data_IF_474933823008
#
_entry.id   IF_474933823008
#
_cell.length_a   1.000
_cell.length_b   1.000
_cell.length_c   1.000
_cell.angle_alpha   90.00
_cell.angle_beta   90.00
_cell.angle_gamma   90.00
#
_symmetry.space_group_name_H-M   'P 1'
#
loop_
_entity.id
_entity.type
_entity.pdbx_description
1 polymer ?
#
# COMPACT_ATOMS: atom_id res chain seq x y z
N UNK A 1 26.10 10.81 13.64
CA UNK A 1 24.92 10.57 15.00
C UNK A 1 24.14 9.22 14.44
N UNK A 2 23.92 8.18 15.61
CA UNK A 2 22.97 6.98 15.29
C UNK A 2 21.14 7.94 15.11
N UNK A 3 20.84 7.39 13.75
CA UNK A 3 19.40 7.96 13.08
C UNK A 3 19.05 6.85 14.29
N UNK A 4 17.49 7.44 15.04
CA UNK A 4 16.49 6.67 15.92
C UNK A 4 15.43 6.75 15.11
N UNK A 5 15.53 5.42 14.34
CA UNK A 5 13.93 5.04 13.62
C UNK A 5 12.77 5.13 14.89
N UNK A 6 12.42 4.76 15.64
CA UNK A 6 11.48 5.33 16.30
C UNK A 6 10.68 6.62 17.20
N UNK A 7 12.20 7.01 17.04
CA UNK A 7 11.37 8.82 17.06
C UNK A 7 11.33 9.30 15.91
N UNK A 8 11.38 8.85 14.83
CA UNK A 8 11.11 8.84 13.55
C UNK A 8 9.74 8.69 12.87
N UNK A 9 9.33 7.54 13.42
CA UNK A 9 8.13 6.56 13.45
C UNK A 9 7.20 7.49 13.68
N UNK A 10 7.68 7.83 15.62
CA UNK A 10 6.53 8.94 16.25
C UNK A 10 5.87 9.69 15.32
N UNK A 11 7.23 10.71 14.49
CA UNK A 11 6.81 11.56 13.68
C UNK A 11 5.94 11.71 12.68
N UNK A 12 5.94 10.18 11.97
CA UNK A 12 5.45 10.18 10.70
C UNK A 12 4.14 9.53 11.52
N UNK A 13 3.86 8.94 12.74
CA UNK A 13 2.49 8.83 13.01
C UNK A 13 1.55 9.98 12.47
N UNK A 14 2.37 10.85 14.04
CA UNK A 14 1.82 12.48 13.76
C UNK A 14 1.38 12.77 12.85
N UNK A 15 2.29 12.79 11.25
CA UNK A 15 2.33 13.64 10.23
C UNK A 15 0.97 12.86 9.77
N UNK A 16 0.55 11.53 9.44
CA UNK A 16 -0.36 10.91 8.71
C UNK A 16 -1.68 11.03 9.44
N UNK A 17 -1.31 11.49 10.90
CA UNK A 17 -3.00 11.83 11.75
C UNK A 17 -3.10 13.61 11.60
N UNK A 18 -1.94 14.45 11.04
CA UNK A 18 -2.58 14.79 10.66
C UNK A 18 -3.59 15.29 9.15
N UNK A 19 -2.58 14.41 8.19
CA UNK A 19 -3.41 14.51 6.98
C UNK A 19 -4.50 13.73 6.98
N UNK A 20 -4.70 12.07 7.75
CA UNK A 20 -5.88 11.90 8.10
C UNK A 20 -7.40 12.97 8.63
N UNK A 21 -6.82 13.42 9.25
CA UNK A 21 -8.09 14.99 10.00
C UNK A 21 -7.98 15.69 8.62
N UNK A 22 -6.99 16.36 7.47
CA UNK A 22 -7.11 16.67 6.60
C UNK A 22 -8.48 16.04 5.36
N UNK A 23 -7.67 14.81 4.95
CA UNK A 23 -8.69 13.84 3.82
C UNK A 23 -10.00 13.45 4.69
N UNK A 24 -10.28 13.56 6.10
CA UNK A 24 -10.97 13.46 6.67
C UNK A 24 -12.36 14.16 5.79
N UNK A 25 -11.92 15.71 6.39
CA UNK A 25 -12.99 16.72 6.07
C UNK A 25 -13.15 16.89 4.86
N UNK A 26 -12.43 16.65 3.85
CA UNK A 26 -12.62 16.07 2.23
C UNK A 26 -13.69 14.99 2.10
N UNK A 27 -13.26 13.72 2.59
CA UNK A 27 -14.03 12.86 2.44
C UNK A 27 -15.34 12.85 2.91
N UNK A 28 -15.55 13.36 4.53
CA UNK A 28 -17.13 13.74 4.24
C UNK A 28 -17.82 14.32 3.23
N UNK A 29 -17.06 15.46 2.28
CA UNK A 29 -18.30 15.83 1.73
C UNK A 29 -18.46 15.52 0.46
N UNK A 30 -17.96 13.89 0.27
CA UNK A 30 -18.11 13.22 -1.18
C UNK A 30 -19.32 12.20 -1.63
N UNK A 31 -20.55 13.00 -0.87
CA UNK A 31 -22.45 13.29 -1.44
C UNK A 31 -22.61 14.54 -1.89
N UNK A 32 -21.48 15.71 -1.73
CA UNK A 32 -21.62 17.42 -1.44
C UNK A 32 -20.95 17.24 -4.05
N UNK A 33 -20.64 16.18 -3.98
CA UNK A 33 -19.84 16.35 -5.26
C UNK A 33 -20.94 16.26 -6.35
N UNK A 34 -21.62 17.58 -6.32
CA UNK A 34 -22.85 17.78 -7.51
C UNK A 34 -21.98 18.29 -8.65
N UNK A 35 -22.22 17.24 -10.20
CA UNK A 35 -22.27 17.61 -10.94
C UNK A 35 -22.48 19.33 -11.59
N UNK A 36 -21.52 19.98 -11.47
CA UNK A 36 -21.38 21.17 -11.95
C UNK A 36 -20.10 22.67 -11.93
N UNK A 37 -19.61 22.37 -11.24
CA UNK A 37 -18.25 23.57 -10.65
C UNK A 37 -16.66 23.38 -10.65
N UNK A 38 -16.82 21.74 -10.50
CA UNK A 38 -15.24 20.85 -10.25
C UNK A 38 -15.86 19.29 -10.55
N UNK A 39 -14.95 18.62 -11.60
CA UNK A 39 -15.61 17.42 -11.82
C UNK A 39 -14.91 16.29 -10.59
N UNK A 40 -15.64 14.92 -10.08
CA UNK A 40 -15.37 14.02 -9.01
C UNK A 40 -13.68 13.92 -9.22
N UNK A 41 -12.99 13.95 -10.22
CA UNK A 41 -11.52 13.79 -10.79
C UNK A 41 -10.56 15.24 -9.79
N UNK A 42 -11.50 16.41 -10.02
CA UNK A 42 -10.70 17.58 -9.41
C UNK A 42 -10.98 17.36 -8.30
N UNK A 43 -11.97 17.11 -7.40
CA UNK A 43 -12.12 16.86 -6.18
C UNK A 43 -10.94 16.58 -5.36
N UNK A 44 -11.06 15.11 -5.82
CA UNK A 44 -10.13 13.85 -5.28
C UNK A 44 -8.38 14.93 -5.49
N UNK A 45 -7.82 15.33 -6.20
CA UNK A 45 -6.60 15.91 -7.06
C UNK A 45 -6.22 16.72 -5.87
N UNK A 46 -7.87 17.46 -5.68
CA UNK A 46 -7.76 19.01 -4.43
C UNK A 46 -7.21 18.28 -2.93
N UNK A 47 -7.43 17.13 -2.52
CA UNK A 47 -7.79 16.30 -1.81
C UNK A 47 -6.70 15.63 -1.23
N UNK A 48 -5.85 15.01 -2.50
CA UNK A 48 -4.48 14.14 -2.26
C UNK A 48 -3.84 15.07 -2.47
N UNK A 49 -3.42 16.60 -3.05
CA UNK A 49 -2.15 17.41 -3.51
C UNK A 49 -2.15 18.34 -1.75
N UNK A 50 -3.57 18.47 -1.06
CA UNK A 50 -3.24 19.36 -0.26
C UNK A 50 -2.84 18.56 1.08
N UNK A 51 -3.37 16.74 1.37
CA UNK A 51 -2.50 16.01 1.95
C UNK A 51 -1.17 15.66 1.89
N UNK A 52 -0.43 15.34 0.37
CA UNK A 52 0.72 15.43 0.18
C UNK A 52 1.38 16.46 0.38
N UNK A 53 0.79 17.76 0.13
CA UNK A 53 2.11 19.33 1.21
C UNK A 53 1.99 19.09 1.95
N UNK A 54 0.88 19.12 2.96
CA UNK A 54 1.04 19.05 4.38
C UNK A 54 1.82 17.58 4.90
N UNK A 55 1.80 16.51 4.31
CA UNK A 55 3.22 15.55 4.42
C UNK A 55 4.69 15.85 4.08
N UNK A 56 4.32 16.65 2.75
CA UNK A 56 5.87 16.99 2.64
C UNK A 56 6.16 18.42 3.47
N UNK A 57 5.77 19.47 4.21
CA UNK A 57 6.25 20.19 4.74
C UNK A 57 6.61 19.18 5.91
N UNK A 58 5.64 18.71 6.95
CA UNK A 58 6.16 18.36 8.12
C UNK A 58 6.99 17.61 7.72
N UNK A 59 7.46 16.58 7.01
CA UNK A 59 8.78 15.66 6.81
C UNK A 59 9.50 16.16 6.26
N UNK A 60 10.25 17.33 5.60
CA UNK A 60 10.96 17.93 5.00
C UNK A 60 11.76 18.92 6.06
N UNK A 61 10.49 19.57 6.65
CA UNK A 61 10.79 20.52 7.95
C UNK A 61 11.57 19.57 8.95
N UNK A 62 11.24 18.04 9.48
CA UNK A 62 12.26 17.78 10.04
C UNK A 62 13.47 17.33 9.42
N UNK A 63 13.28 16.47 8.75
CA UNK A 63 14.36 15.48 8.21
C UNK A 63 14.13 15.59 6.61
N UNK A 64 15.24 16.50 6.31
CA UNK A 64 15.17 17.45 4.78
C UNK A 64 16.11 15.87 3.80
N UNK A 65 15.64 15.33 4.12
CA UNK A 65 15.90 13.96 2.91
C UNK A 65 14.98 13.81 1.68
N UNK A 66 15.38 13.00 0.38
CA UNK A 66 14.82 12.80 -0.52
C UNK A 66 13.66 12.23 -0.47
N UNK A 67 12.78 12.94 -1.25
CA UNK A 67 11.06 12.53 -1.62
C UNK A 67 10.32 12.06 -2.60
N UNK A 68 9.83 11.10 -3.21
CA UNK A 68 9.00 10.68 -4.07
C UNK A 68 7.70 10.55 -3.61
N UNK A 69 6.68 11.49 -4.06
CA UNK A 69 5.50 10.99 -3.78
C UNK A 69 4.40 11.23 -4.96
N UNK A 70 3.33 10.73 -5.07
CA UNK A 70 2.27 10.92 -6.48
C UNK A 70 1.99 11.91 -6.85
N UNK A 71 1.64 13.16 -5.81
CA UNK A 71 1.13 14.12 -7.03
C UNK A 71 2.19 14.73 -7.30
N UNK A 72 3.34 14.98 -6.94
CA UNK A 72 4.43 16.47 -7.00
C UNK A 72 5.27 15.67 -7.18
N UNK A 73 6.33 16.51 -8.11
CA UNK A 73 7.52 16.36 -8.35
C UNK A 73 8.64 15.54 -7.58
N UNK A 74 9.39 14.74 -7.94
CA UNK A 74 10.50 14.20 -6.98
C UNK A 74 11.61 14.97 -5.85
N UNK A 75 11.49 15.28 -5.14
CA UNK A 75 12.74 16.52 -4.10
C UNK A 75 13.99 15.84 -3.56
N UNK A 76 15.45 16.18 -4.29
CA UNK A 76 16.26 15.80 -3.77
C UNK A 76 17.01 16.45 -1.96
N UNK A 77 16.83 15.64 -1.60
CA UNK A 77 17.60 15.45 -0.07
C UNK A 77 19.14 15.81 -0.43
N UNK A 78 19.57 16.59 0.66
CA UNK A 78 21.23 16.62 0.80
C UNK A 78 21.59 15.71 1.60
N UNK A 79 20.99 14.70 2.09
CA UNK A 79 21.46 12.83 2.79
C UNK A 79 20.42 12.03 1.59
N UNK A 80 21.52 11.31 0.76
CA UNK A 80 21.74 10.69 -0.37
C UNK A 80 21.27 9.04 0.09
N UNK A 81 21.45 9.04 1.38
CA UNK A 81 20.96 7.87 1.86
C UNK A 81 19.66 7.39 2.01
N UNK A 82 19.27 8.54 2.46
CA UNK A 82 17.51 8.37 2.96
C UNK A 82 16.44 8.97 2.07
N UNK A 83 15.25 8.05 1.90
CA UNK A 83 14.45 9.07 1.14
C UNK A 83 12.97 8.40 1.61
N UNK A 84 12.22 9.31 1.70
CA UNK A 84 10.55 9.32 1.78
C UNK A 84 9.99 8.66 0.87
N UNK A 85 9.16 7.59 0.68
CA UNK A 85 7.94 7.60 -0.32
C UNK A 85 6.38 7.79 0.37
N UNK A 86 5.57 8.82 -0.49
CA UNK A 86 4.24 8.76 0.19
C UNK A 86 3.13 8.91 -0.92
N UNK A 87 2.32 8.39 -0.28
CA UNK A 87 1.01 8.08 -1.10
C UNK A 87 -0.46 9.09 0.04
N UNK A 88 -0.66 9.60 -0.80
CA UNK A 88 -1.77 10.86 0.25
C UNK A 88 -2.64 10.29 0.49
N UNK A 89 -3.13 9.85 -0.57
CA UNK A 89 -4.86 8.71 -0.73
C UNK A 89 -4.52 7.89 -1.79
N UNK A 90 -4.18 6.22 -1.49
CA UNK A 90 -4.05 5.00 -1.82
C UNK A 90 -5.41 4.72 -1.91
N UNK A 91 -5.96 4.29 -2.78
CA UNK A 91 -7.92 4.02 -3.31
C UNK A 91 -8.30 5.06 -3.58
N UNK A 92 -7.72 5.91 -4.20
CA UNK A 92 -8.85 7.17 -4.87
C UNK A 92 -10.10 7.20 -5.17
N UNK A 93 -10.37 5.85 -6.01
CA UNK A 93 -11.86 5.50 -6.30
C UNK A 93 -12.52 5.48 -5.14
N UNK A 94 -12.33 4.92 -4.08
CA UNK A 94 -12.97 4.22 -2.81
C UNK A 94 -13.21 5.75 -1.99
N UNK A 95 -12.04 6.51 -2.20
CA UNK A 95 -12.02 8.06 -1.63
C UNK A 95 -13.34 8.83 -1.98
N UNK A 96 -13.45 8.44 -3.28
CA UNK A 96 -14.48 9.26 -3.81
C UNK A 96 -16.04 8.95 -4.22
N UNK A 97 -16.15 7.55 -3.42
CA UNK A 97 -17.32 6.63 -3.39
C UNK A 97 -17.68 6.65 -1.53
N UNK A 98 -17.00 6.96 -0.65
CA UNK A 98 -17.26 7.18 0.15
C UNK A 98 -16.76 5.60 1.01
N UNK A 99 -15.89 5.12 0.40
CA UNK A 99 -14.69 4.03 1.13
C UNK A 99 -13.76 4.04 2.05
N UNK A 100 -13.39 2.87 2.27
CA UNK A 100 -12.06 3.16 3.03
C UNK A 100 -10.94 3.52 1.81
N UNK A 101 -9.93 4.04 2.33
CA UNK A 101 -8.91 5.09 1.52
C UNK A 101 -7.60 4.30 3.00
N UNK A 102 -6.33 5.30 2.42
CA UNK A 102 -5.31 4.68 3.44
C UNK A 102 -4.16 5.76 2.80
N UNK A 103 -3.35 6.95 4.00
CA UNK A 103 -2.43 7.07 3.64
C UNK A 103 -1.26 6.52 3.85
N UNK A 104 -0.43 6.10 3.15
CA UNK A 104 0.67 5.47 3.75
C UNK A 104 2.16 6.56 3.61
N UNK A 105 3.30 6.20 4.34
CA UNK A 105 4.53 6.82 4.47
C UNK A 105 5.15 5.80 4.77
N UNK A 106 6.42 5.42 3.76
CA UNK A 106 7.48 4.89 3.75
C UNK A 106 8.82 5.37 3.83
N UNK A 107 9.82 5.35 5.34
CA UNK A 107 11.14 5.81 4.68
C UNK A 107 12.40 4.54 4.37
N UNK A 108 13.30 4.65 3.14
CA UNK A 108 14.12 3.87 2.57
C UNK A 108 15.44 4.68 3.55
N UNK A 109 16.18 3.46 3.32
CA UNK A 109 17.85 3.99 3.36
C UNK A 109 18.12 2.93 2.36
N UNK A 110 19.03 3.60 1.00
CA UNK A 110 19.21 2.99 0.08
C UNK A 110 18.47 2.07 -0.48
N UNK A 111 18.58 0.75 -0.97
CA UNK A 111 17.66 -0.30 -1.24
C UNK A 111 16.72 -0.54 -0.13
N UNK A 112 16.45 -0.30 1.07
CA UNK A 112 15.64 -0.90 2.34
C UNK A 112 14.61 -0.20 2.35
N UNK A 113 13.56 -0.46 3.09
CA UNK A 113 12.02 0.33 3.58
C UNK A 113 12.28 -0.35 4.98
N UNK A 114 12.79 1.09 5.97
CA UNK A 114 13.45 0.61 7.17
C UNK A 114 12.22 0.67 8.52
N UNK A 115 11.50 2.73 7.95
CA UNK A 115 10.21 2.40 9.00
C UNK A 115 9.07 2.42 7.49
N UNK A 116 7.88 1.97 8.02
CA UNK A 116 6.39 2.22 6.81
C UNK A 116 5.65 2.35 7.91
N UNK A 117 4.35 2.75 7.56
CA UNK A 117 2.99 3.03 8.11
C UNK A 117 2.49 3.34 6.83
N UNK A 118 0.84 2.43 7.14
CA UNK A 118 -0.65 2.94 6.64
C UNK A 118 -1.57 2.99 6.97
N UNK A 119 -2.34 3.90 7.43
CA UNK A 119 -2.94 4.84 8.11
C UNK A 119 -4.32 4.92 7.49
N UNK A 120 -5.41 3.99 7.90
CA UNK A 120 -6.95 4.22 7.33
C UNK A 120 -7.56 5.17 8.21
N UNK A 121 -8.02 6.49 7.86
CA UNK A 121 -8.73 7.58 8.60
C UNK A 121 -10.56 7.03 8.91
N UNK A 122 -10.46 6.44 7.65
CA UNK A 122 -12.26 6.34 8.11
C UNK A 122 -12.29 4.95 9.49
N UNK A 123 -11.75 3.81 9.73
CA UNK A 123 -11.65 3.25 10.22
C UNK A 123 -10.22 3.56 11.66
N UNK A 124 -10.08 4.49 11.53
CA UNK A 124 -9.03 5.00 12.56
C UNK A 124 -8.08 3.95 13.03
N UNK A 125 -7.43 3.04 12.01
CA UNK A 125 -6.26 1.61 12.02
C UNK A 125 -4.73 2.35 11.40
N UNK A 126 -4.09 2.78 12.78
CA UNK A 126 -2.79 2.81 12.51
C UNK A 126 -1.86 1.75 12.17
N UNK A 127 -1.24 1.07 10.76
CA UNK A 127 -0.28 0.02 10.72
C UNK A 127 1.21 0.90 10.80
N UNK A 128 1.78 0.04 11.48
CA UNK A 128 2.98 0.83 11.91
C UNK A 128 4.19 -0.36 11.98
N UNK A 129 5.60 -0.28 11.02
CA UNK A 129 6.36 -1.11 11.23
C UNK A 129 7.99 -0.60 11.09
N UNK A 130 8.73 -1.21 11.63
CA UNK A 130 10.28 -1.03 11.79
C UNK A 130 11.05 -1.86 11.70
N UNK A 131 12.02 -2.14 10.37
CA UNK A 131 12.87 -3.35 9.83
C UNK A 131 13.39 -4.11 11.54
N UNK A 132 13.19 -5.23 11.74
CA UNK A 132 13.55 -6.04 12.61
C UNK A 132 12.63 -5.73 13.88
N UNK A 133 11.90 -4.97 14.17
CA UNK A 133 11.14 -4.56 14.96
C UNK A 133 9.70 -5.32 15.43
N UNK A 134 9.38 -5.33 14.51
CA UNK A 134 7.92 -6.06 13.88
C UNK A 134 6.73 -5.11 13.41
N UNK A 135 6.07 -5.29 12.99
CA UNK A 135 4.41 -4.71 12.67
C UNK A 135 3.61 -4.72 13.52
N UNK A 136 2.74 -3.32 13.65
CA UNK A 136 1.72 -3.30 15.00
C UNK A 136 0.60 -2.57 14.00
N UNK A 137 -0.89 -3.08 14.82
CA UNK A 137 -1.81 -2.04 14.39
C UNK A 137 -2.31 -1.37 15.67
N UNK A 138 -2.77 -0.13 16.07
CA UNK A 138 -2.87 0.43 16.86
C UNK A 138 -1.94 0.14 18.76
N UNK A 139 -0.74 -0.41 18.25
CA UNK A 139 -0.23 -0.87 19.39
C UNK A 139 0.03 -2.15 19.79
N UNK A 140 -0.86 -2.68 18.94
CA UNK A 140 -1.39 -4.35 19.01
C UNK A 140 -0.10 -4.76 17.82
N UNK A 141 0.92 -5.77 18.26
CA UNK A 141 1.44 -6.54 17.26
C UNK A 141 0.84 -7.61 16.25
N UNK A 142 1.46 -7.44 15.09
CA UNK A 142 0.87 -8.45 13.82
C UNK A 142 1.30 -9.55 14.00
N UNK A 143 0.10 -10.82 13.00
CA UNK A 143 0.96 -12.03 12.40
C UNK A 143 0.16 -11.66 11.17
N UNK A 144 0.38 -12.46 10.72
CA UNK A 144 -0.30 -13.01 8.58
C UNK A 144 -1.03 -14.42 9.46
N UNK A 145 -2.37 -14.36 8.94
CA UNK A 145 -2.96 -15.55 8.99
C UNK A 145 -2.21 -16.83 9.12
N UNK A 146 -2.79 -17.82 9.90
CA UNK A 146 -1.66 -19.44 9.90
C UNK A 146 -2.55 -20.28 8.81
N UNK A 147 -3.34 -20.54 8.45
CA UNK A 147 -4.26 -21.57 7.65
C UNK A 147 -3.18 -21.90 6.90
N UNK A 148 -3.71 -22.95 6.60
CA UNK A 148 -2.81 -23.71 5.37
C UNK A 148 -3.92 -24.37 4.42
N UNK A 149 -5.20 -24.12 4.69
CA UNK A 149 -7.05 -24.89 4.17
C UNK A 149 -7.03 -23.94 3.12
N UNK A 150 -6.51 -23.72 1.65
CA UNK A 150 -7.39 -23.47 0.39
C UNK A 150 -8.33 -23.28 0.73
N UNK A 151 -9.36 -23.95 0.90
CA UNK A 151 -10.37 -23.42 1.40
C UNK A 151 -10.77 -22.10 1.80
N UNK A 152 -10.00 -22.09 2.59
CA UNK A 152 -10.37 -20.92 3.90
C UNK A 152 -9.58 -19.31 3.19
N UNK A 153 -8.41 -19.54 2.45
CA UNK A 153 -7.94 -19.10 1.63
C UNK A 153 -8.82 -17.66 1.37
N UNK A 154 -8.71 -16.29 1.66
CA UNK A 154 -8.88 -15.05 1.36
C UNK A 154 -8.03 -14.43 0.99
N UNK A 155 -7.80 -13.94 -0.60
CA UNK A 155 -6.91 -13.59 -0.72
C UNK A 155 -7.34 -12.20 -2.46
N UNK A 156 -6.54 -10.81 -1.99
CA UNK A 156 -6.84 -9.81 -2.30
C UNK A 156 -6.22 -9.55 -3.83
N UNK A 157 -6.88 -8.75 -4.47
CA UNK A 157 -6.37 -8.80 -5.73
C UNK A 157 -7.46 -6.82 -6.08
N UNK A 158 -6.14 -6.25 -7.22
CA UNK A 158 -6.84 -5.45 -7.47
C UNK A 158 -7.91 -5.69 -9.27
N UNK A 159 -8.13 -4.99 -9.83
CA UNK A 159 -8.69 -5.67 -10.93
C UNK A 159 -8.68 -4.08 -12.14
N UNK A 160 -7.93 -4.15 -13.27
CA UNK A 160 -8.55 -3.31 -14.14
C UNK A 160 -9.79 -2.84 -14.80
N UNK A 161 -9.46 -1.48 -14.65
CA UNK A 161 -10.85 -0.96 -15.29
C UNK A 161 -11.08 -0.51 -16.05
N UNK A 162 -11.82 0.12 -17.11
CA UNK A 162 -11.98 0.55 -18.53
C UNK A 162 -10.78 1.64 -19.04
N UNK A 163 -10.59 2.40 -17.73
CA UNK A 163 -9.37 3.72 -17.36
C UNK A 163 -8.13 3.64 -16.48
N UNK A 164 -7.76 1.96 -16.28
CA UNK A 164 -6.54 1.60 -15.51
C UNK A 164 -6.02 0.75 -16.38
N UNK A 165 -6.51 0.61 -17.88
CA UNK A 165 -5.47 -0.19 -18.87
C UNK A 165 -6.09 -1.60 -18.31
N UNK A 166 -7.40 -2.15 -19.21
CA UNK A 166 -7.40 -3.53 -19.55
C UNK A 166 -6.22 -3.90 -19.89
N UNK A 167 -5.31 -4.61 -19.55
CA UNK A 167 -3.99 -6.22 -20.10
C UNK A 167 -4.87 -7.35 -19.80
N UNK A 168 -4.52 -8.33 -20.95
CA UNK A 168 -5.03 -9.49 -20.99
C UNK A 168 -4.56 -10.70 -19.83
N UNK A 169 -3.84 -10.52 -18.98
CA UNK A 169 -3.40 -11.04 -17.89
C UNK A 169 -4.21 -11.01 -16.87
N UNK A 170 -4.78 -9.72 -16.56
CA UNK A 170 -5.74 -9.21 -15.17
C UNK A 170 -6.83 -10.49 -14.91
N UNK A 171 -7.60 -10.46 -15.66
CA UNK A 171 -8.79 -11.27 -15.39
C UNK A 171 -8.50 -13.54 -15.63
N UNK A 172 -7.11 -13.52 -16.21
CA UNK A 172 -6.95 -14.72 -16.12
C UNK A 172 -6.34 -15.12 -15.26
N UNK A 173 -6.19 -14.46 -14.19
CA UNK A 173 -4.99 -14.53 -12.76
C UNK A 173 -5.71 -14.98 -12.51
N UNK A 174 -7.21 -13.95 -12.06
CA UNK A 174 -8.53 -14.46 -11.07
C UNK A 174 -9.50 -15.86 -11.86
N UNK A 175 -9.07 -15.58 -12.47
CA UNK A 175 -9.67 -17.30 -13.28
C UNK A 175 -9.08 -18.66 -13.10
N UNK A 176 -7.35 -18.19 -12.93
CA UNK A 176 -6.40 -19.54 -12.02
C UNK A 176 -6.81 -19.58 -10.98
N UNK A 177 -6.90 -18.64 -9.89
CA UNK A 177 -6.72 -18.90 -8.45
C UNK A 177 -8.26 -19.23 -7.93
N UNK A 178 -9.33 -18.68 -8.31
CA UNK A 178 -10.68 -19.29 -8.00
C UNK A 178 -11.09 -20.26 -7.57
N UNK A 179 -10.76 -21.32 -8.47
CA UNK A 179 -11.61 -22.96 -8.21
C UNK A 179 -11.73 -23.18 -6.52
N UNK A 180 -10.64 -23.48 -5.54
CA UNK A 180 -10.28 -24.13 -4.73
C UNK A 180 -10.39 -23.12 -3.60
N UNK A 181 -10.31 -22.08 -3.99
CA UNK A 181 -9.88 -20.64 -2.53
C UNK A 181 -11.67 -20.52 -1.89
N UNK A 182 -11.31 -19.78 -0.54
CA UNK A 182 -12.59 -19.91 0.32
C UNK A 182 -13.26 -17.83 -0.31
N UNK A 183 -12.42 -17.05 -0.91
CA UNK A 183 -12.76 -15.90 -1.25
C UNK A 183 -11.84 -15.32 -1.79
N UNK A 184 -11.87 -14.38 -2.81
CA UNK A 184 -11.48 -13.30 -3.16
C UNK A 184 -12.29 -11.98 -2.71
N UNK A 185 -11.23 -10.57 -2.34
CA UNK A 185 -11.64 -9.32 -2.34
C UNK A 185 -10.74 -8.61 -3.13
N UNK A 186 -11.36 -7.34 -3.55
CA UNK A 186 -11.09 -6.45 -4.38
C UNK A 186 -11.47 -5.19 -3.30
N UNK A 187 -10.13 -5.05 -2.53
CA UNK A 187 -10.42 -3.91 -1.43
C UNK A 187 -10.30 -2.54 -2.34
N UNK A 188 -9.71 -2.25 -3.09
CA UNK A 188 -9.55 -0.66 -3.83
C UNK A 188 -8.35 -0.15 -3.34
N UNK A 189 -7.64 -0.32 -2.77
CA UNK A 189 -6.54 0.07 -2.23
C UNK A 189 -5.12 -1.23 -1.51
N UNK A 190 -4.12 -1.21 -2.30
CA UNK A 190 -3.15 -2.18 -2.71
C UNK A 190 -2.41 -2.08 -1.05
N UNK A 191 -1.99 -0.72 -0.83
CA UNK A 191 -1.36 -0.46 1.15
C UNK A 191 -2.67 -1.20 1.88
N UNK A 192 -3.85 -0.80 1.76
CA UNK A 192 -4.55 -1.34 3.07
C UNK A 192 -4.59 -2.89 3.01
N UNK A 193 -4.75 -3.50 1.31
CA UNK A 193 -4.40 -5.00 1.13
C UNK A 193 -3.32 -5.33 1.54
N UNK A 194 -2.22 -5.01 1.39
CA UNK A 194 -0.92 -5.44 2.03
C UNK A 194 -1.35 -5.61 3.47
N UNK A 195 -1.63 -4.52 4.05
CA UNK A 195 -1.65 -4.12 5.70
C UNK A 195 -3.03 -5.59 6.47
N UNK A 196 -4.00 -5.72 5.78
CA UNK A 196 -5.31 -6.68 5.54
C UNK A 196 -4.40 -8.05 5.76
N UNK A 197 -3.28 -8.34 4.55
CA UNK A 197 -2.47 -9.69 4.83
C UNK A 197 -1.71 -9.67 6.21
N UNK A 198 -1.14 -8.47 6.31
CA UNK A 198 -0.01 -8.14 8.01
C UNK A 198 -1.10 -8.65 9.26
N UNK A 199 -1.90 -8.15 9.09
CA UNK A 199 -2.94 -8.64 10.03
C UNK A 199 -3.84 -9.82 10.48
N UNK A 200 -3.84 -10.43 9.49
CA UNK A 200 -4.23 -11.65 8.70
C UNK A 200 -5.57 -11.90 9.05
N UNK A 201 -6.55 -10.61 7.92
CA UNK A 201 -7.49 -10.47 7.22
C UNK A 201 -7.72 -10.77 5.74
N UNK A 202 -6.60 -10.52 5.55
CA UNK A 202 -6.16 -11.68 4.02
C UNK A 202 -5.50 -12.59 4.28
N UNK A 203 -5.67 -13.91 3.22
CA UNK A 203 -4.25 -14.50 3.47
C UNK A 203 -3.30 -14.62 2.37
N UNK A 204 -3.57 -13.89 1.46
CA UNK A 204 -2.31 -12.87 0.68
C UNK A 204 -3.41 -12.01 -0.44
N UNK A 205 -2.47 -11.72 -1.11
CA UNK A 205 -2.90 -10.38 -1.76
C UNK A 205 -1.92 -10.72 -3.14
N UNK A 206 -2.38 -9.86 -4.33
CA UNK A 206 -1.58 -9.77 -5.58
C UNK A 206 -2.32 -8.74 -6.45
N UNK A 207 -0.82 -8.24 -6.92
CA UNK A 207 -1.44 -7.14 -7.87
C UNK A 207 -0.09 -6.80 -9.15
N UNK A 208 -0.42 -6.17 -10.03
CA UNK A 208 0.76 -5.47 -10.68
C UNK A 208 -0.09 -3.83 -10.22
N UNK A 209 1.40 -3.02 -9.44
CA UNK A 209 1.02 -1.64 -8.68
C UNK A 209 2.03 -0.84 -8.71
N UNK A 210 1.42 0.20 -8.01
CA UNK A 210 2.99 1.38 -8.06
C UNK A 210 4.09 0.83 -6.73
N UNK A 211 5.29 1.19 -6.96
CA UNK A 211 6.05 0.68 -5.34
C UNK A 211 5.86 1.56 -4.50
N UNK A 212 5.44 2.87 -4.63
CA UNK A 212 5.01 3.87 -3.58
C UNK A 212 4.12 3.48 -2.63
N UNK A 213 2.44 3.26 -3.71
CA UNK A 213 1.43 2.39 -2.80
C UNK A 213 1.90 1.38 -1.87
N UNK A 214 3.23 0.59 -2.28
CA UNK A 214 2.74 -0.67 -1.68
C UNK A 214 4.51 -1.05 -0.41
N UNK A 215 5.15 0.07 -0.42
CA UNK A 215 6.68 0.25 -0.01
C UNK A 215 6.12 -0.25 1.81
N UNK A 216 5.75 0.73 1.73
CA UNK A 216 5.18 -0.18 3.25
C UNK A 216 4.59 -0.95 3.75
N UNK A 217 3.39 -1.43 2.91
CA UNK A 217 2.58 -2.29 3.07
C UNK A 217 3.72 -3.90 2.85
N UNK A 218 4.54 -3.86 1.91
CA UNK A 218 5.43 -4.91 1.97
C UNK A 218 6.18 -4.83 3.32
N UNK A 219 6.59 -3.84 3.41
CA UNK A 219 7.50 -3.78 5.53
C UNK A 219 6.41 -4.34 5.93
N UNK A 220 5.18 -4.19 6.21
CA UNK A 220 3.98 -4.14 7.30
C UNK A 220 4.69 -5.56 7.16
N UNK A 221 3.92 -6.44 6.13
CA UNK A 221 3.79 -7.87 5.70
C UNK A 221 5.11 -8.99 5.98
N UNK A 222 6.10 -8.42 5.65
CA UNK A 222 7.56 -8.81 6.37
C UNK A 222 7.85 -9.19 7.75
N UNK A 223 7.69 -7.94 8.19
CA UNK A 223 7.59 -7.87 10.07
C UNK A 223 6.61 -8.65 10.96
N UNK A 224 5.41 -8.84 10.04
CA UNK A 224 4.26 -9.69 10.46
C UNK A 224 4.56 -11.30 10.10
N UNK A 225 5.32 -11.67 9.58
CA UNK A 225 5.76 -13.21 9.16
C UNK A 225 5.38 -13.58 7.95
N UNK A 226 5.38 -12.69 7.25
CA UNK A 226 4.60 -13.06 5.27
C UNK A 226 5.78 -13.13 4.62
N UNK A 227 5.44 -13.82 3.45
CA UNK A 227 6.41 -13.49 2.05
C UNK A 227 6.01 -12.61 0.78
N UNK A 228 6.87 -12.19 0.48
CA UNK A 228 6.84 -11.41 -0.42
C UNK A 228 7.83 -11.88 -1.76
N UNK A 229 7.19 -11.57 -2.81
CA UNK A 229 7.68 -12.18 -4.00
C UNK A 229 7.24 -11.50 -5.11
N UNK A 230 7.56 -11.15 -6.69
CA UNK A 230 7.24 -11.34 -7.69
C UNK A 230 5.97 -12.87 -7.93
N UNK A 231 5.70 -12.55 -9.27
CA UNK A 231 4.91 -13.90 -9.60
C UNK A 231 6.08 -15.18 -10.20
N UNK A 232 6.96 -15.38 -9.99
CA UNK A 232 8.25 -16.05 -10.55
C UNK A 232 9.28 -16.14 -9.15
N UNK A 233 8.57 -15.41 -7.69
CA UNK A 233 9.24 -16.07 -6.89
C UNK A 233 10.42 -14.89 -6.60
N UNK A 234 10.76 -13.90 -7.36
CA UNK A 234 12.12 -13.23 -7.34
C UNK A 234 12.00 -12.13 -5.99
N UNK A 235 12.65 -11.96 -5.99
CA UNK A 235 13.10 -10.21 -4.78
C UNK A 235 12.77 -8.96 -5.00
N UNK A 236 12.91 -8.02 -4.46
CA UNK A 236 12.85 -6.77 -4.55
C UNK A 236 13.49 -6.13 -5.59
N UNK A 237 14.72 -6.32 -5.62
CA UNK A 237 15.36 -6.41 -7.35
C UNK A 237 14.03 -6.03 -7.91
N UNK A 238 13.15 -7.11 -8.64
CA UNK A 238 12.18 -7.34 -9.27
C UNK A 238 10.90 -7.11 -9.15
N UNK A 239 10.30 -7.03 -8.01
CA UNK A 239 9.04 -6.28 -7.66
C UNK A 239 9.06 -4.97 -7.51
N UNK A 240 10.20 -4.00 -6.96
CA UNK A 240 10.16 -3.01 -6.73
C UNK A 240 10.22 -2.07 -8.38
N UNK A 241 10.41 -2.68 -9.16
CA UNK A 241 10.89 -2.06 -10.86
C UNK A 241 9.78 -2.17 -11.56
N UNK A 242 9.27 -4.00 -11.24
CA UNK A 242 8.08 -4.50 -12.04
C UNK A 242 6.48 -4.04 -11.73
N UNK A 243 6.50 -3.63 -10.02
CA UNK A 243 4.76 -3.53 -9.85
C UNK A 243 4.47 -5.23 -9.62
N UNK A 244 5.09 -6.18 -10.09
CA UNK A 244 4.90 -7.16 -9.88
C UNK A 244 5.03 -7.65 -8.35
N UNK A 245 3.53 -8.06 -7.61
CA UNK A 245 3.51 -8.32 -6.36
C UNK A 245 2.50 -9.41 -5.56
N UNK A 246 2.88 -10.32 -5.20
CA UNK A 246 2.40 -11.87 -3.94
C UNK A 246 2.81 -10.90 -2.71
N UNK A 247 1.98 -10.62 -1.90
CA UNK A 247 2.17 -10.90 -0.44
C UNK A 247 1.16 -11.58 0.41
N UNK A 248 1.80 -12.66 1.21
CA UNK A 248 1.17 -13.32 1.68
C UNK A 248 1.36 -14.55 3.07
N UNK A 249 0.65 -14.90 3.43
CA UNK A 249 1.10 -16.08 4.35
C UNK A 249 1.93 -17.13 3.68
N UNK A 250 2.41 -18.57 4.43
CA UNK A 250 3.72 -19.28 3.59
C UNK A 250 2.59 -19.91 2.70
N UNK A 251 1.69 -20.47 3.14
CA UNK A 251 0.95 -21.58 2.13
C UNK A 251 -0.17 -20.30 1.09
N UNK A 252 -0.39 -19.42 1.35
CA UNK A 252 -1.25 -18.78 0.35
C UNK A 252 -0.27 -18.44 -0.77
N UNK A 253 1.10 -18.23 -0.68
CA UNK A 253 1.88 -17.73 -1.07
C UNK A 253 2.53 -18.86 -2.13
N UNK A 254 2.48 -20.30 -1.80
CA UNK A 254 2.75 -21.28 -2.01
C UNK A 254 1.25 -21.64 -3.50
N UNK A 255 0.35 -21.79 -2.55
CA UNK A 255 -0.68 -21.58 -3.78
C UNK A 255 -0.67 -20.72 -5.02
N UNK A 256 -0.35 -19.08 -4.44
CA UNK A 256 -0.31 -18.17 -5.85
C UNK A 256 0.90 -18.26 -6.54
N UNK A 257 1.76 -18.67 -5.96
CA UNK A 257 3.06 -19.16 -6.94
C UNK A 257 2.71 -20.12 -7.70
N UNK A 258 2.21 -21.34 -7.29
CA UNK A 258 1.27 -22.08 -8.38
C UNK A 258 1.16 -21.73 -9.71
N UNK A 259 0.02 -20.59 -9.10
CA UNK A 259 -1.20 -20.82 -10.02
C UNK A 259 -1.16 -19.37 -11.07
N UNK A 260 -0.53 -18.17 -10.71
CA UNK A 260 -0.17 -17.18 -11.30
C UNK A 260 0.95 -17.06 -12.81
N UNK A 261 2.36 -17.95 -12.29
CA UNK A 261 3.50 -17.79 -13.14
C UNK A 261 3.19 -18.43 -14.22
N UNK A 262 2.31 -18.58 -15.03
CA UNK A 262 1.63 -19.31 -16.18
C UNK A 262 0.81 -17.90 -17.02
N UNK A 263 0.47 -17.02 -15.98
CA UNK A 263 -0.23 -15.97 -16.67
C UNK A 263 1.01 -14.59 -16.95
N UNK A 264 0.40 -13.72 -18.20
CA UNK A 264 0.93 -12.70 -18.93
C UNK A 264 1.21 -11.76 -17.93
N UNK A 265 2.20 -11.05 -17.54
CA UNK A 265 2.58 -9.82 -16.98
C UNK A 265 1.32 -8.20 -17.56
N UNK A 266 1.15 -7.64 -17.36
CA UNK A 266 0.55 -6.32 -17.74
C UNK A 266 1.55 -5.58 -19.07
N UNK A 267 2.48 -5.63 -18.89
CA UNK A 267 3.61 -5.83 -19.84
C UNK A 267 4.44 -6.86 -20.25
N UNK A 268 4.32 -7.57 -21.37
CA UNK A 268 5.13 -8.77 -21.27
C UNK A 268 6.74 -7.99 -21.77
N UNK A 269 7.78 -8.50 -21.30
CA UNK A 269 9.08 -7.64 -22.08
C UNK A 269 9.28 -8.67 -23.49
#
# INVERSE_FOLDING_TARGET
MTVNYSTILDHMVATARDAGALTLDHFRRFREIEIGVKGPGDFVSDADRDSETLIRERLLGQYPWGLTGEEFAPVEGADQDHRWLVDPIDGTTNFLFGQHYTITIALRRGNETICGLVYNPVSDEMFTAIKGDGAYLNGERLRVNATTDVALMCVGTGLPTPNLQLYPGAYQRLDAIRAPIGAVRVVGSAANSCAYVACGRLTGYYEETGFVDTAAGILLVQEAGGIVTDWWGRGPEFYEKTGTLIVANAATHAYLMEHLRGVPPKNPA
#
